data_IF_604281216645
#
_entry.id   IF_604281216645
#
_cell.length_a   1.000
_cell.length_b   1.000
_cell.length_c   1.000
_cell.angle_alpha   90.00
_cell.angle_beta   90.00
_cell.angle_gamma   90.00
#
_symmetry.space_group_name_H-M   'P 1'
#
loop_
_entity.id
_entity.type
_entity.pdbx_description
1 polymer ?
#
# COMPACT_ATOMS: atom_id res chain seq x y z
N UNK A 1 10.59 53.03 -4.59
CA UNK A 1 9.26 52.94 -3.84
C UNK A 1 9.95 51.63 -3.86
N UNK A 2 9.67 50.79 -2.23
CA UNK A 2 9.47 49.39 -2.84
C UNK A 2 8.98 48.44 -3.34
N UNK A 3 9.63 47.79 -4.80
CA UNK A 3 8.13 47.06 -5.21
C UNK A 3 7.29 46.06 -4.26
N UNK A 4 6.14 46.20 -4.75
CA UNK A 4 5.10 45.38 -3.82
C UNK A 4 4.88 44.00 -4.44
N UNK A 5 4.53 43.25 -3.56
CA UNK A 5 4.31 41.79 -3.65
C UNK A 5 3.70 41.53 -5.14
N UNK A 6 2.87 41.78 -5.00
CA UNK A 6 1.63 41.49 -6.31
C UNK A 6 2.24 41.93 -7.74
N UNK A 7 3.59 43.11 -7.62
CA UNK A 7 4.28 43.23 -9.09
C UNK A 7 5.33 42.03 -9.17
N UNK A 8 5.70 41.14 -8.29
CA UNK A 8 6.54 40.52 -8.57
C UNK A 8 6.25 39.22 -9.79
N UNK A 9 6.52 38.90 -10.96
CA UNK A 9 6.57 37.90 -11.68
C UNK A 9 5.55 36.42 -10.97
N UNK A 10 5.32 35.35 -11.54
CA UNK A 10 4.50 34.20 -11.30
C UNK A 10 5.68 33.24 -10.22
N UNK A 11 6.69 33.29 -11.12
CA UNK A 11 7.78 32.07 -10.74
C UNK A 11 8.53 32.87 -9.91
N UNK A 12 8.73 34.26 -9.63
CA UNK A 12 9.46 34.90 -8.03
C UNK A 12 8.28 34.60 -7.10
N UNK A 13 7.18 34.60 -7.36
CA UNK A 13 6.01 34.26 -6.22
C UNK A 13 5.88 32.84 -5.93
N UNK A 14 6.33 32.44 -6.89
CA UNK A 14 6.15 30.73 -6.51
C UNK A 14 7.84 29.78 -5.97
N UNK A 15 8.54 30.52 -6.18
CA UNK A 15 9.79 30.40 -5.48
C UNK A 15 10.17 31.07 -3.98
N UNK A 16 9.22 32.34 -3.81
CA UNK A 16 8.88 32.30 -2.49
C UNK A 16 8.18 31.69 -1.99
N UNK A 17 6.93 31.32 -2.76
CA UNK A 17 6.35 29.83 -1.58
C UNK A 17 7.02 29.14 -1.73
N UNK A 18 7.64 28.65 -2.35
CA UNK A 18 8.32 27.46 -2.31
C UNK A 18 9.26 27.11 -1.38
N UNK A 19 9.95 28.36 -0.53
CA UNK A 19 10.10 28.15 1.23
C UNK A 19 9.36 28.55 2.27
N UNK A 20 7.92 28.58 2.40
CA UNK A 20 6.92 28.52 3.17
C UNK A 20 6.34 27.19 3.43
N UNK A 21 5.80 26.97 4.97
CA UNK A 21 5.60 26.29 5.62
C UNK A 21 4.08 26.11 4.43
N UNK A 22 3.53 25.07 4.55
CA UNK A 22 1.73 24.76 4.29
C UNK A 22 1.07 25.84 4.61
N UNK A 23 0.93 26.85 6.18
CA UNK A 23 0.13 27.58 6.69
C UNK A 23 0.09 28.58 6.21
N UNK A 24 1.64 29.56 5.81
CA UNK A 24 2.38 30.36 5.89
C UNK A 24 1.61 30.85 3.92
N UNK A 25 2.15 29.45 3.22
CA UNK A 25 1.36 29.38 1.71
C UNK A 25 0.76 29.76 1.70
N UNK A 26 -0.63 29.20 2.21
CA UNK A 26 -2.24 29.64 2.24
C UNK A 26 -2.27 30.98 2.75
N UNK A 27 -1.65 31.49 3.68
CA UNK A 27 -1.77 32.72 4.13
C UNK A 27 -1.37 33.83 3.04
N UNK A 28 -0.33 33.28 2.36
CA UNK A 28 0.08 34.34 1.45
C UNK A 28 -0.57 34.69 0.30
N UNK A 29 -1.10 33.66 -0.23
CA UNK A 29 -2.05 33.42 -1.55
C UNK A 29 -3.53 34.08 -0.93
N UNK A 30 -3.67 34.54 0.45
CA UNK A 30 -4.96 35.22 0.21
C UNK A 30 -4.73 36.62 0.49
N UNK A 31 -3.63 37.02 0.47
CA UNK A 31 -3.40 38.31 1.06
C UNK A 31 -4.24 39.26 -0.03
N UNK A 32 -3.80 38.78 -1.46
CA UNK A 32 -4.28 39.87 -2.63
C UNK A 32 -5.26 38.86 -3.81
N UNK A 33 -6.30 39.39 -4.56
CA UNK A 33 -6.58 38.34 -5.98
C UNK A 33 -5.33 38.23 -6.94
N UNK A 34 -4.85 39.33 -6.85
CA UNK A 34 -3.65 39.23 -8.10
C UNK A 34 -2.64 38.07 -7.27
N UNK A 35 -1.95 38.18 -5.85
CA UNK A 35 -1.01 36.99 -5.68
C UNK A 35 -1.74 35.55 -5.64
N UNK A 36 -3.22 35.60 -5.27
CA UNK A 36 -3.52 34.32 -5.38
C UNK A 36 -3.94 33.42 -6.88
N UNK A 37 -4.33 34.79 -7.88
CA UNK A 37 -3.94 33.85 -9.73
C UNK A 37 -3.06 33.83 -9.44
N UNK A 38 -1.80 34.59 -9.08
CA UNK A 38 -0.82 33.56 -10.11
C UNK A 38 -0.02 32.76 -9.32
N UNK A 39 -0.42 32.40 -8.58
CA UNK A 39 -0.33 31.31 -7.07
C UNK A 39 -1.24 30.06 -7.58
N UNK A 40 -1.74 30.43 -7.46
CA UNK A 40 -3.37 28.84 -7.63
C UNK A 40 -3.12 27.78 -8.37
N UNK A 41 -2.84 27.76 -9.44
CA UNK A 41 -2.34 26.94 -10.70
C UNK A 41 -1.11 26.18 -9.65
N UNK A 42 0.01 26.91 -9.18
CA UNK A 42 1.02 25.61 -8.41
C UNK A 42 0.31 25.41 -7.06
N UNK A 43 -0.54 26.34 -6.46
CA UNK A 43 -0.95 26.00 -5.19
C UNK A 43 -2.26 24.69 -5.23
N UNK A 44 -2.96 24.28 -6.98
CA UNK A 44 -3.74 23.43 -6.90
C UNK A 44 -3.18 22.00 -7.11
N UNK A 45 -1.76 22.24 -8.09
CA UNK A 45 -1.27 20.69 -8.53
C UNK A 45 -0.64 20.72 -6.92
N UNK A 46 0.12 21.41 -6.38
CA UNK A 46 0.84 20.73 -5.07
C UNK A 46 -0.50 20.17 -3.89
N UNK A 47 -1.13 21.11 -3.79
CA UNK A 47 -1.99 20.55 -2.65
C UNK A 47 -2.83 19.68 -3.03
N UNK A 48 -3.73 19.68 -4.31
CA UNK A 48 -4.73 19.13 -4.66
C UNK A 48 -4.51 18.05 -5.89
N UNK A 49 -3.07 17.36 -5.88
CA UNK A 49 -2.99 16.45 -6.89
C UNK A 49 -3.49 15.13 -6.25
N UNK A 50 -3.12 15.01 -5.10
CA UNK A 50 -3.30 13.75 -4.90
C UNK A 50 -4.35 14.21 -2.94
N UNK A 51 -5.09 13.39 -2.99
CA UNK A 51 -5.82 13.59 -1.50
C UNK A 51 -6.75 12.77 -1.11
N UNK A 52 -6.19 12.48 0.58
CA UNK A 52 -7.20 11.24 1.34
C UNK A 52 -8.07 11.63 1.66
N UNK A 53 -9.10 10.77 1.88
CA UNK A 53 -10.53 11.20 2.57
C UNK A 53 -10.81 10.19 3.46
N UNK A 54 -11.86 9.96 4.67
CA UNK A 54 -11.89 9.20 5.80
C UNK A 54 -13.68 8.66 5.36
N UNK A 55 -14.00 7.89 5.51
CA UNK A 55 -15.38 7.52 5.27
C UNK A 55 -16.26 8.56 5.94
N UNK A 56 -16.26 9.29 6.62
CA UNK A 56 -17.41 10.31 7.52
C UNK A 56 -17.67 10.90 6.14
N UNK A 57 -19.16 11.82 6.69
CA UNK A 57 -20.05 12.67 6.17
C UNK A 57 -19.66 13.78 6.04
N UNK A 58 -18.38 14.56 6.69
CA UNK A 58 -17.70 15.86 6.63
C UNK A 58 -16.67 15.74 5.39
N UNK A 59 -16.15 14.18 5.60
CA UNK A 59 -15.00 14.05 4.34
C UNK A 59 -15.28 13.97 3.25
N UNK A 60 -16.31 13.53 3.10
CA UNK A 60 -17.10 13.07 1.78
C UNK A 60 -17.77 14.18 1.31
N UNK A 61 -18.67 14.41 2.03
CA UNK A 61 -18.68 16.11 1.81
C UNK A 61 -17.83 17.13 1.04
N UNK A 62 -17.19 17.48 1.99
CA UNK A 62 -15.48 18.05 1.15
C UNK A 62 -14.97 17.38 -0.04
N UNK A 63 -15.21 16.33 -0.06
CA UNK A 63 -14.68 15.51 -1.60
C UNK A 63 -15.53 15.99 -3.25
N UNK A 64 -17.23 15.84 -2.68
CA UNK A 64 -17.94 16.43 -3.57
C UNK A 64 -17.85 17.90 -4.04
N UNK A 65 -17.26 18.86 -2.84
CA UNK A 65 -17.39 20.49 -2.93
C UNK A 65 -16.53 20.18 -3.82
N UNK A 66 -14.77 19.92 -3.54
CA UNK A 66 -13.99 19.69 -4.23
C UNK A 66 -14.05 19.31 -5.67
N UNK A 67 -15.37 18.47 -5.66
CA UNK A 67 -15.36 17.92 -7.11
C UNK A 67 -16.42 18.84 -7.69
N UNK A 68 -17.33 19.53 -7.15
CA UNK A 68 -18.24 20.57 -7.46
C UNK A 68 -16.81 21.99 -7.85
N UNK A 69 -16.01 22.59 -7.33
CA UNK A 69 -15.15 23.31 -7.49
C UNK A 69 -15.05 23.74 -8.92
N UNK A 70 -15.14 24.61 -9.25
CA UNK A 70 -14.86 25.41 -10.98
C UNK A 70 -13.45 25.06 -11.57
N UNK A 71 -12.28 25.35 -10.29
CA UNK A 71 -11.25 25.06 -10.90
C UNK A 71 -10.27 23.83 -9.86
N UNK A 72 -10.65 23.52 -8.94
CA UNK A 72 -10.50 22.57 -8.30
C UNK A 72 -10.34 21.09 -8.33
N UNK A 73 -11.17 21.01 -9.19
CA UNK A 73 -12.05 19.27 -10.03
C UNK A 73 -10.95 19.22 -10.61
N UNK A 74 -10.06 19.98 -11.36
CA UNK A 74 -8.88 19.55 -12.34
C UNK A 74 -7.52 19.39 -11.87
N UNK A 75 -7.28 19.65 -10.71
CA UNK A 75 -5.88 19.34 -9.95
C UNK A 75 -5.63 17.53 -9.41
N UNK A 76 -7.72 16.96 -8.86
CA UNK A 76 -7.41 16.32 -8.24
C UNK A 76 -7.35 14.76 -9.23
N UNK A 77 -6.23 14.48 -9.32
CA UNK A 77 -5.82 13.10 -10.42
C UNK A 77 -5.81 11.88 -9.79
N UNK A 78 -5.75 11.54 -8.30
CA UNK A 78 -5.67 10.56 -7.36
C UNK A 78 -6.07 10.67 -5.88
N UNK A 79 -7.29 10.42 -5.94
CA UNK A 79 -8.12 9.72 -5.11
C UNK A 79 -7.86 8.74 -3.90
N UNK A 80 -7.91 8.96 -2.68
CA UNK A 80 -6.96 7.99 -1.76
C UNK A 80 -8.66 7.53 -0.56
N UNK A 81 -8.96 6.38 -0.36
CA UNK A 81 -9.94 6.39 0.91
C UNK A 81 -9.27 5.61 1.48
N UNK A 82 -8.91 6.18 2.81
CA UNK A 82 -8.46 5.90 4.49
C UNK A 82 -9.06 4.71 4.82
N UNK A 83 -9.25 3.56 5.46
CA UNK A 83 -9.82 2.40 6.65
C UNK A 83 -10.11 2.98 7.71
N UNK A 84 -9.47 3.97 7.99
CA UNK A 84 -9.92 4.97 9.61
C UNK A 84 -10.85 5.04 10.07
N UNK A 85 -11.60 4.33 11.08
CA UNK A 85 -12.28 4.02 11.27
C UNK A 85 -12.73 4.95 12.63
N UNK A 86 -13.76 5.01 13.83
CA UNK A 86 -13.89 5.98 14.82
C UNK A 86 -14.21 4.77 15.93
N UNK A 87 -13.67 3.72 16.33
CA UNK A 87 -14.30 3.11 17.23
C UNK A 87 -15.05 3.52 18.63
N UNK A 88 -15.25 3.02 19.03
CA UNK A 88 -16.26 2.58 20.55
C UNK A 88 -14.87 2.92 21.20
N UNK A 89 -15.42 4.43 22.34
CA UNK A 89 -14.96 4.75 23.19
C UNK A 89 -14.24 4.15 24.21
N UNK A 90 -14.78 2.83 24.45
CA UNK A 90 -14.65 1.70 25.57
C UNK A 90 -13.56 1.16 24.64
N UNK A 91 -13.80 1.09 23.22
CA UNK A 91 -12.53 0.01 22.43
C UNK A 91 -11.08 0.82 22.35
N UNK A 92 -11.33 1.90 22.56
CA UNK A 92 -10.20 3.28 22.22
C UNK A 92 -9.56 2.71 23.73
N UNK A 93 -10.16 2.80 24.37
CA UNK A 93 -9.14 2.91 26.02
C UNK A 93 -8.51 1.77 26.32
N UNK A 94 -9.11 0.37 25.39
CA UNK A 94 -8.47 -0.62 25.51
C UNK A 94 -7.03 -0.79 24.65
N UNK A 95 -6.81 -0.13 23.42
CA UNK A 95 -5.89 -0.47 22.72
C UNK A 95 -5.00 1.36 22.76
N UNK A 96 -5.71 2.09 23.52
CA UNK A 96 -4.32 3.30 23.39
C UNK A 96 -3.27 3.60 24.21
N UNK A 97 -2.58 3.56 23.68
CA UNK A 97 -0.84 4.24 24.17
C UNK A 97 -1.14 4.33 25.32
N UNK A 98 -0.22 4.61 26.11
CA UNK A 98 -0.34 5.41 27.46
C UNK A 98 -0.74 7.08 27.58
N UNK A 99 0.05 7.05 26.47
CA UNK A 99 0.08 8.64 26.33
C UNK A 99 -1.26 9.20 25.57
N UNK A 100 -1.82 8.27 24.66
CA UNK A 100 -3.22 8.27 24.31
C UNK A 100 -4.28 8.56 24.84
N UNK A 101 -4.39 7.41 26.00
CA UNK A 101 -4.93 6.87 26.85
C UNK A 101 -5.27 8.19 27.83
N UNK A 102 -4.16 9.11 28.26
CA UNK A 102 -3.88 10.15 29.52
C UNK A 102 -5.07 11.29 28.55
N UNK A 103 -4.41 11.65 27.52
CA UNK A 103 -5.27 12.65 26.58
C UNK A 103 -6.62 12.13 26.24
N UNK A 104 -7.36 11.13 25.96
CA UNK A 104 -8.78 10.60 26.01
C UNK A 104 -9.37 10.49 27.35
N UNK A 105 -8.93 10.57 28.56
CA UNK A 105 -9.35 10.61 29.81
C UNK A 105 -9.56 12.13 30.39
N UNK A 106 -8.58 13.22 30.06
CA UNK A 106 -8.29 14.24 30.06
C UNK A 106 -9.47 15.26 29.11
N UNK A 107 -9.61 14.62 27.97
CA UNK A 107 -11.00 14.95 27.03
C UNK A 107 -12.18 15.50 27.88
N UNK A 108 -12.34 16.70 27.55
CA UNK A 108 -13.75 17.50 27.87
C UNK A 108 -15.16 16.45 27.76
N UNK A 109 -16.35 16.13 28.16
CA UNK A 109 -17.18 15.89 28.20
C UNK A 109 -17.89 16.21 26.76
N UNK A 110 -17.65 17.29 26.54
CA UNK A 110 -18.02 17.77 24.94
C UNK A 110 -17.61 17.16 23.80
N UNK A 111 -16.20 17.38 24.20
CA UNK A 111 -15.53 16.34 22.94
C UNK A 111 -15.70 14.80 23.08
N UNK A 112 -15.97 13.99 24.22
CA UNK A 112 -16.78 12.74 24.25
C UNK A 112 -17.51 12.49 23.33
N UNK A 113 -18.60 13.46 23.38
CA UNK A 113 -19.72 13.41 22.97
C UNK A 113 -19.82 13.99 21.45
N UNK A 114 -19.12 14.93 21.18
CA UNK A 114 -18.75 14.64 20.11
C UNK A 114 -18.60 13.99 19.24
N UNK A 115 -17.38 13.34 19.93
CA UNK A 115 -16.43 12.18 18.86
C UNK A 115 -17.67 10.53 18.92
N UNK A 116 -18.52 10.76 20.02
CA UNK A 116 -19.81 9.38 20.25
C UNK A 116 -20.47 9.66 18.84
N UNK A 117 -21.02 11.09 18.50
CA UNK A 117 -21.78 11.56 17.57
C UNK A 117 -21.44 11.50 15.99
N UNK A 118 -19.97 11.54 16.04
CA UNK A 118 -19.10 11.42 14.75
C UNK A 118 -19.32 10.06 14.39
N UNK A 119 -19.01 8.82 15.89
CA UNK A 119 -19.11 7.28 15.45
C UNK A 119 -20.42 7.04 14.66
N UNK A 120 -21.29 7.80 15.10
CA UNK A 120 -22.67 7.14 15.03
C UNK A 120 -23.13 7.52 13.19
N UNK A 121 -22.80 8.81 13.24
CA UNK A 121 -22.76 9.44 11.72
C UNK A 121 -21.59 8.77 10.73
N UNK A 122 -20.72 8.30 10.94
CA UNK A 122 -19.76 7.79 10.29
C UNK A 122 -20.82 6.17 10.00
N UNK A 123 -20.80 5.58 11.10
CA UNK A 123 -22.06 4.04 11.23
C UNK A 123 -23.04 4.13 9.86
N UNK A 124 -23.94 5.30 10.45
CA UNK A 124 -25.15 5.59 9.71
C UNK A 124 -24.83 5.54 8.01
N UNK A 125 -23.80 5.94 7.72
CA UNK A 125 -23.40 6.90 6.21
C UNK A 125 -23.20 5.56 5.53
N UNK A 126 -22.01 4.46 6.73
CA UNK A 126 -22.12 3.45 6.11
C UNK A 126 -23.13 2.14 6.20
N UNK A 127 -24.09 1.99 7.12
CA UNK A 127 -25.04 0.93 6.93
C UNK A 127 -25.97 1.34 6.35
N UNK A 128 -26.17 2.81 5.59
CA UNK A 128 -27.28 3.36 5.13
C UNK A 128 -26.73 3.09 3.08
N UNK A 129 -25.06 2.84 3.09
CA UNK A 129 -24.74 3.30 2.21
C UNK A 129 -24.93 4.09 1.51
N UNK A 130 -24.95 5.56 2.26
CA UNK A 130 -24.72 7.03 1.59
C UNK A 130 -23.50 7.49 1.68
N UNK A 131 -22.40 6.33 2.18
CA UNK A 131 -20.78 6.38 1.81
C UNK A 131 -20.64 6.18 0.07
N UNK A 132 -21.26 5.19 -0.46
CA UNK A 132 -21.83 4.58 -1.39
C UNK A 132 -21.93 6.14 -2.80
N UNK A 133 -22.68 6.82 -2.32
CA UNK A 133 -23.79 7.58 -3.02
C UNK A 133 -23.05 8.73 -3.15
N UNK A 134 -22.31 9.14 -2.15
CA UNK A 134 -21.28 10.21 -2.06
C UNK A 134 -20.13 10.03 -2.85
N UNK A 135 -19.32 9.01 -2.64
CA UNK A 135 -18.51 8.77 -3.62
C UNK A 135 -18.49 8.53 -4.98
N UNK A 136 -19.86 8.11 -5.25
CA UNK A 136 -20.09 7.59 -7.08
C UNK A 136 -20.09 9.41 -7.66
N UNK A 137 -20.49 10.30 -6.21
CA UNK A 137 -21.53 11.66 -7.01
C UNK A 137 -19.95 12.72 -7.14
N UNK A 138 -19.36 11.73 -6.16
CA UNK A 138 -17.65 12.82 -6.24
C UNK A 138 -17.23 12.48 -7.75
N UNK A 139 -16.90 11.16 -7.60
CA UNK A 139 -15.95 10.92 -8.84
C UNK A 139 -16.99 10.93 -9.90
N UNK A 140 -18.14 11.46 -10.37
CA UNK A 140 -18.52 11.38 -11.67
C UNK A 140 -18.21 13.02 -11.81
N UNK A 141 -18.09 14.01 -11.01
CA UNK A 141 -17.44 15.01 -11.11
C UNK A 141 -15.83 15.44 -11.54
N UNK A 142 -15.20 14.56 -10.88
CA UNK A 142 -14.08 14.45 -10.96
C UNK A 142 -12.68 14.51 -12.48
N UNK A 143 -12.41 15.70 -13.37
CA UNK A 143 -12.10 15.30 -14.71
C UNK A 143 -10.56 14.27 -14.90
N UNK A 144 -10.13 14.82 -13.75
CA UNK A 144 -8.85 14.43 -14.08
C UNK A 144 -8.65 13.21 -12.90
N UNK A 145 -9.22 13.13 -12.41
CA UNK A 145 -9.19 11.68 -11.33
C UNK A 145 -9.11 10.15 -12.26
N UNK A 146 -7.74 9.65 -12.24
CA UNK A 146 -7.69 8.31 -12.47
C UNK A 146 -7.44 7.25 -12.04
N UNK A 147 -7.18 7.27 -10.67
CA UNK A 147 -6.03 6.92 -10.01
C UNK A 147 -6.94 6.72 -8.55
N UNK A 148 -7.39 5.64 -8.23
CA UNK A 148 -8.07 5.36 -6.73
C UNK A 148 -7.00 4.53 -6.28
N UNK A 149 -7.06 5.23 -4.93
CA UNK A 149 -6.17 4.17 -3.46
C UNK A 149 -6.93 3.81 -2.55
N UNK A 150 -7.05 2.67 -2.02
CA UNK A 150 -7.47 2.38 -0.39
C UNK A 150 -6.19 2.00 0.39
N UNK A 151 -6.28 2.90 1.82
CA UNK A 151 -4.78 3.09 2.28
C UNK A 151 -5.25 3.18 3.98
N UNK A 152 -4.55 2.65 4.85
CA UNK A 152 -4.60 1.99 6.21
C UNK A 152 -2.93 3.13 7.11
N UNK A 153 -2.26 3.32 5.84
CA UNK A 153 -1.16 4.08 7.19
C UNK A 153 -1.19 5.86 7.00
N UNK A 154 -0.53 6.45 7.47
CA UNK A 154 -0.02 7.96 7.35
C UNK A 154 1.31 7.78 6.86
N UNK A 155 1.53 9.05 6.00
CA UNK A 155 3.05 9.35 5.43
C UNK A 155 3.73 10.31 6.48
N UNK A 156 5.48 9.95 6.51
CA UNK A 156 5.92 11.04 7.20
C UNK A 156 5.58 12.62 6.34
N UNK A 157 4.73 13.25 6.81
CA UNK A 157 4.62 14.41 6.09
C UNK A 157 4.69 14.70 4.51
N UNK A 158 4.60 16.09 4.04
CA UNK A 158 4.41 16.57 3.16
C UNK A 158 5.57 16.98 2.97
N UNK A 159 6.80 18.10 1.67
CA UNK A 159 7.57 18.29 0.97
C UNK A 159 7.39 19.81 2.17
N UNK A 160 6.45 20.50 2.95
CA UNK A 160 6.33 21.52 3.48
C UNK A 160 6.22 21.27 4.98
N UNK A 161 6.78 21.08 5.92
CA UNK A 161 6.77 20.97 7.26
C UNK A 161 6.37 19.84 7.89
N UNK A 162 6.58 19.75 9.18
CA UNK A 162 6.60 18.40 10.11
C UNK A 162 5.01 17.55 9.99
N UNK A 163 3.68 18.36 9.22
CA UNK A 163 2.71 17.63 9.71
C UNK A 163 1.99 16.47 8.88
N UNK A 164 2.29 15.28 9.81
CA UNK A 164 1.72 14.07 9.05
C UNK A 164 0.30 14.12 8.21
N UNK A 165 1.02 13.48 6.98
CA UNK A 165 -0.31 13.40 5.77
C UNK A 165 -1.36 12.64 6.02
N UNK A 166 -2.36 13.24 6.55
CA UNK A 166 -3.45 12.39 7.41
C UNK A 166 -5.06 12.52 6.54
N UNK A 167 -6.09 11.21 6.94
CA UNK A 167 -7.36 11.68 5.87
C UNK A 167 -7.69 13.17 6.13
N UNK A 168 -8.30 13.31 5.10
CA UNK A 168 -9.69 14.61 5.45
C UNK A 168 -10.83 14.16 6.47
N UNK A 169 -11.42 15.33 7.82
CA UNK A 169 -11.94 14.29 8.82
C UNK A 169 -10.86 13.96 9.86
N UNK A 170 -9.24 13.48 10.00
CA UNK A 170 -8.64 13.04 10.98
C UNK A 170 -8.08 13.73 11.56
N UNK A 171 -7.90 15.17 11.23
CA UNK A 171 -6.77 15.80 11.90
C UNK A 171 -7.99 16.47 12.83
N UNK A 172 -8.68 16.93 12.63
CA UNK A 172 -9.98 17.40 13.51
C UNK A 172 -10.20 17.16 14.89
N UNK A 173 -10.05 15.66 14.63
CA UNK A 173 -10.06 14.70 16.30
C UNK A 173 -8.95 14.61 16.61
N UNK A 174 -7.48 14.72 16.15
CA UNK A 174 -6.01 15.36 16.80
C UNK A 174 -6.00 16.23 17.13
N UNK A 175 -6.79 17.06 16.87
CA UNK A 175 -6.70 18.84 17.51
C UNK A 175 -7.59 18.79 18.71
N UNK A 176 -8.12 18.32 18.28
CA UNK A 176 -9.64 17.96 19.95
C UNK A 176 -8.64 17.41 20.89
N UNK A 177 -8.18 16.16 20.92
CA UNK A 177 -7.61 15.23 21.50
C UNK A 177 -6.36 15.69 22.03
N UNK A 178 -5.96 16.39 21.31
CA UNK A 178 -4.48 17.30 21.69
C UNK A 178 -3.32 15.86 21.59
N UNK A 179 -3.62 15.22 20.41
CA UNK A 179 -2.44 14.04 20.32
C UNK A 179 -1.72 13.62 18.89
N UNK A 180 -1.06 13.43 18.77
CA UNK A 180 -0.22 13.74 17.70
C UNK A 180 0.31 12.60 16.91
N UNK A 181 -0.56 11.33 17.24
CA UNK A 181 -0.55 10.50 15.75
C UNK A 181 -1.78 9.49 16.11
N UNK A 182 -2.46 9.19 15.00
CA UNK A 182 -3.60 8.41 15.25
C UNK A 182 -2.94 6.35 15.11
N UNK A 183 -2.21 6.48 16.11
CA UNK A 183 -1.10 5.04 16.04
C UNK A 183 -1.99 4.72 16.77
N UNK A 184 -3.84 4.69 17.10
CA UNK A 184 -4.41 3.66 18.51
C UNK A 184 -5.50 3.77 18.26
N UNK A 185 -6.09 3.43 17.17
CA UNK A 185 -7.10 3.13 16.53
C UNK A 185 -7.55 1.81 15.91
N UNK A 186 -6.59 0.54 16.30
CA UNK A 186 -6.85 -0.88 15.88
C UNK A 186 -8.23 -1.29 16.51
N UNK A 187 -9.20 -1.23 15.40
CA UNK A 187 -10.32 -1.83 16.11
C UNK A 187 -10.20 -3.29 15.57
N UNK A 188 -9.66 -4.19 16.47
CA UNK A 188 -9.58 -5.70 16.19
C UNK A 188 -11.10 -6.09 16.13
N UNK A 189 -12.36 -5.64 16.38
CA UNK A 189 -13.81 -5.59 15.67
C UNK A 189 -13.99 -5.28 14.20
N UNK A 190 -13.87 -6.23 13.24
CA UNK A 190 -14.67 -6.73 11.97
C UNK A 190 -13.76 -6.73 10.88
N UNK A 191 -12.95 -7.25 10.22
CA UNK A 191 -12.60 -8.07 8.95
C UNK A 191 -13.89 -7.21 7.88
N UNK A 192 -15.09 -7.66 8.11
CA UNK A 192 -16.12 -6.60 7.25
C UNK A 192 -16.29 -5.08 7.23
N UNK A 193 -15.41 -4.42 8.05
CA UNK A 193 -15.40 -3.00 7.52
C UNK A 193 -14.28 -2.91 6.94
N UNK A 194 -13.35 -3.40 6.26
CA UNK A 194 -12.38 -3.36 5.24
C UNK A 194 -12.59 -3.66 4.19
N UNK A 195 -13.60 -4.97 3.86
CA UNK A 195 -14.37 -5.04 2.41
C UNK A 195 -15.23 -4.22 2.32
N UNK A 196 -15.80 -3.52 3.63
CA UNK A 196 -17.08 -2.67 3.00
C UNK A 196 -16.77 -1.14 2.38
N UNK A 197 -14.98 -1.06 3.04
CA UNK A 197 -14.08 -0.16 2.07
C UNK A 197 -14.06 -0.44 0.79
N UNK A 198 -13.69 -1.26 0.90
CA UNK A 198 -12.65 -2.02 -0.48
C UNK A 198 -14.00 -2.16 -1.65
N UNK A 199 -15.69 -2.70 -1.12
CA UNK A 199 -16.63 -2.83 -1.77
C UNK A 199 -17.53 -1.19 -2.04
N UNK A 200 -17.48 -0.40 -1.10
CA UNK A 200 -17.83 0.56 -1.62
C UNK A 200 -17.20 1.87 -2.54
N UNK A 201 -15.65 1.24 -2.14
CA UNK A 201 -15.15 2.03 -3.36
C UNK A 201 -15.37 1.43 -5.06
N UNK A 202 -14.84 0.10 -4.99
CA UNK A 202 -15.05 -0.73 -6.25
C UNK A 202 -16.11 -0.40 -6.65
N UNK A 203 -17.52 -0.22 -6.15
CA UNK A 203 -19.00 -0.38 -6.47
C UNK A 203 -18.84 1.37 -6.78
N UNK A 204 -18.38 2.43 -6.17
CA UNK A 204 -18.21 3.89 -6.71
C UNK A 204 -17.28 4.01 -8.21
N UNK A 205 -16.47 3.09 -7.97
CA UNK A 205 -15.91 3.21 -9.53
C UNK A 205 -16.43 2.64 -10.58
N UNK A 206 -17.45 1.67 -10.51
CA UNK A 206 -18.07 1.07 -11.31
C UNK A 206 -19.53 1.77 -11.88
N UNK A 207 -19.78 2.24 -10.96
CA UNK A 207 -21.23 3.32 -11.25
C UNK A 207 -20.80 4.82 -11.78
N UNK A 208 -19.74 4.96 -11.70
CA UNK A 208 -18.77 5.95 -12.98
C UNK A 208 -18.31 5.89 -13.72
N UNK A 209 -18.18 4.35 -13.92
CA UNK A 209 -17.53 3.96 -15.32
C UNK A 209 -18.00 4.43 -16.42
N UNK A 210 -19.19 5.27 -16.29
CA UNK A 210 -19.85 5.88 -17.51
C UNK A 210 -19.61 7.26 -17.78
N UNK A 211 -18.09 8.18 -17.20
CA UNK A 211 -17.99 8.94 -17.04
C UNK A 211 -16.48 9.32 -16.40
N UNK A 212 -15.48 8.44 -16.06
CA UNK A 212 -14.43 7.96 -15.77
C UNK A 212 -13.77 7.26 -16.10
N UNK A 213 -13.02 6.65 -16.25
CA UNK A 213 -11.72 5.80 -17.20
C UNK A 213 -10.44 5.75 -15.60
N UNK A 214 -10.30 4.65 -14.98
CA UNK A 214 -9.05 4.33 -14.18
C UNK A 214 -8.26 3.95 -15.13
N UNK A 215 -7.07 4.12 -14.37
CA UNK A 215 -5.56 3.58 -15.24
C UNK A 215 -5.16 2.89 -14.11
N UNK A 216 -5.39 3.56 -12.78
CA UNK A 216 -4.56 2.78 -11.11
C UNK A 216 -5.51 2.43 -10.57
N UNK A 217 -5.62 1.54 -9.67
CA UNK A 217 -6.18 0.87 -7.95
C UNK A 217 -5.61 0.16 -7.61
N UNK A 218 -5.52 0.89 -6.34
CA UNK A 218 -4.48 0.34 -5.33
C UNK A 218 -5.21 0.32 -3.69
N UNK A 219 -4.64 -0.67 -3.69
CA UNK A 219 -4.69 -1.29 -1.98
C UNK A 219 -3.89 -0.88 -1.54
N UNK A 220 -3.25 -0.25 -0.50
CA UNK A 220 -1.70 -0.53 0.12
C UNK A 220 -2.56 -0.68 1.54
N UNK A 221 -1.59 -1.54 2.56
CA UNK A 221 -1.79 -2.12 3.97
C UNK A 221 -0.70 -1.76 4.68
N UNK A 222 -0.30 -0.84 5.71
CA UNK A 222 1.12 -1.37 6.68
C UNK A 222 0.17 -2.63 7.53
N UNK A 223 -0.91 -2.83 8.08
CA UNK A 223 -1.57 -3.96 8.66
C UNK A 223 -1.73 -4.83 8.58
N UNK A 224 -0.91 -6.21 8.37
CA UNK A 224 -1.45 -7.49 7.88
C UNK A 224 -2.65 -7.99 7.81
N UNK A 225 -3.76 -7.47 9.25
CA UNK A 225 -5.03 -7.83 9.60
C UNK A 225 -5.80 -6.91 8.36
N UNK A 226 -5.08 -5.71 8.14
CA UNK A 226 -5.70 -4.88 7.20
C UNK A 226 -6.20 -5.80 5.50
N UNK A 227 -5.19 -6.74 5.48
CA UNK A 227 -5.21 -7.45 3.98
C UNK A 227 -6.57 -8.06 3.37
N UNK A 228 -6.92 -8.47 1.93
CA UNK A 228 -8.12 -8.61 1.59
C UNK A 228 -7.99 -10.19 1.76
N UNK A 229 -8.89 -10.23 1.88
CA UNK A 229 -9.45 -12.10 1.79
C UNK A 229 -10.42 -12.47 0.60
N UNK A 230 -11.23 -13.64 0.18
CA UNK A 230 -11.41 -13.63 -1.11
C UNK A 230 -12.73 -13.14 -0.90
N UNK A 231 -13.67 -13.14 -0.06
CA UNK A 231 -14.83 -12.22 0.21
C UNK A 231 -14.84 -11.03 -0.89
N UNK A 232 -13.60 -10.05 -0.22
CA UNK A 232 -13.49 -9.03 -0.47
C UNK A 232 -13.41 -8.54 -2.29
N UNK A 233 -13.09 -10.33 -2.98
CA UNK A 233 -13.46 -9.63 -4.41
C UNK A 233 -14.86 -9.69 -4.89
N UNK A 234 -16.10 -10.45 -4.22
CA UNK A 234 -17.00 -10.79 -4.83
C UNK A 234 -17.65 -9.73 -5.35
N UNK A 235 -18.14 -9.57 -6.85
CA UNK A 235 -18.52 -8.46 -7.52
C UNK A 235 -19.93 -8.70 -7.84
N UNK A 236 -20.96 -8.36 -7.48
CA UNK A 236 -22.09 -8.20 -7.89
C UNK A 236 -22.45 -8.00 -9.47
N UNK A 237 -23.33 -9.46 -9.80
CA UNK A 237 -23.70 -9.15 -11.43
C UNK A 237 -24.28 -8.06 -11.47
N UNK A 238 -25.05 -7.43 -11.38
CA UNK A 238 -25.94 -6.01 -11.48
C UNK A 238 -24.84 -5.07 -11.57
N UNK A 239 -23.76 -4.72 -11.69
CA UNK A 239 -22.70 -3.81 -11.70
C UNK A 239 -21.84 -3.82 -12.81
N UNK A 240 -21.82 -2.67 -13.50
CA UNK A 240 -20.88 -2.67 -14.48
C UNK A 240 -19.35 -2.77 -13.98
N UNK A 241 -18.56 -3.87 -13.59
CA UNK A 241 -17.33 -3.62 -13.00
C UNK A 241 -16.41 -3.93 -14.62
N UNK A 242 -16.82 -4.51 -15.04
CA UNK A 242 -16.11 -4.77 -16.87
C UNK A 242 -15.36 -3.02 -17.60
N UNK A 243 -16.67 -2.29 -17.87
CA UNK A 243 -16.59 -0.62 -17.90
C UNK A 243 -15.44 -0.13 -17.07
N UNK A 244 -15.89 -0.41 -15.47
CA UNK A 244 -15.09 0.34 -14.66
C UNK A 244 -13.72 0.27 -14.63
N UNK A 245 -13.20 -1.58 -15.10
CA UNK A 245 -11.29 -1.42 -14.71
C UNK A 245 -10.95 -1.98 -16.34
N UNK A 246 -11.76 -2.10 -17.55
CA UNK A 246 -11.11 -1.99 -19.01
C UNK A 246 -9.90 -1.61 -18.90
N UNK A 247 -10.04 -0.41 -18.46
CA UNK A 247 -8.62 1.20 -19.28
C UNK A 247 -7.68 0.99 -17.73
N UNK A 248 -7.71 0.01 -16.53
CA UNK A 248 -6.72 0.12 -15.57
C UNK A 248 -5.38 -1.01 -16.09
N UNK A 249 -4.36 -0.01 -16.17
CA UNK A 249 -3.00 -0.78 -16.52
C UNK A 249 -2.14 -1.35 -14.93
N UNK A 250 -2.89 -0.58 -14.25
CA UNK A 250 -1.77 -0.72 -12.69
C UNK A 250 -3.07 -1.16 -11.47
N UNK A 251 -2.56 -2.41 -11.14
CA UNK A 251 -3.55 -2.70 -9.95
C UNK A 251 -2.37 -3.24 -8.72
N UNK A 252 -2.70 -2.62 -7.87
CA UNK A 252 -1.68 -3.30 -6.21
C UNK A 252 -2.84 -3.83 -5.20
N UNK A 253 -2.88 -4.81 -4.73
CA UNK A 253 -3.36 -5.75 -3.93
C UNK A 253 -2.85 -6.49 -2.75
N UNK A 254 -3.26 -6.09 -1.08
CA UNK A 254 -2.48 -6.79 -0.59
C UNK A 254 -3.61 -8.45 0.15
N UNK A 255 -3.54 -9.08 -0.19
CA UNK A 255 -4.00 -10.47 -0.24
C UNK A 255 -3.48 -11.54 1.36
N UNK A 256 -4.47 -11.91 1.78
CA UNK A 256 -4.45 -12.70 2.96
C UNK A 256 -5.22 -14.32 2.90
N UNK A 257 -4.68 -15.03 3.37
CA UNK A 257 -5.20 -16.10 3.57
C UNK A 257 -5.40 -16.37 4.92
N UNK A 258 -6.63 -16.76 5.04
CA UNK A 258 -6.97 -17.47 6.68
C UNK A 258 -6.86 -19.03 7.02
N UNK A 259 -5.92 -19.50 8.08
CA UNK A 259 -5.65 -20.48 8.10
C UNK A 259 -6.76 -21.44 8.20
N UNK A 260 -8.09 -20.89 8.24
CA UNK A 260 -9.14 -21.65 9.40
C UNK A 260 -9.86 -22.54 8.26
N UNK A 261 -9.92 -21.79 6.89
CA UNK A 261 -11.46 -22.38 5.73
C UNK A 261 -10.90 -22.61 4.42
N UNK A 262 -11.37 -23.65 3.62
CA UNK A 262 -11.39 -23.60 2.28
C UNK A 262 -11.87 -22.68 1.33
N UNK A 263 -10.98 -21.53 1.24
CA UNK A 263 -11.77 -20.27 0.52
C UNK A 263 -11.34 -20.46 -1.28
N UNK A 264 -13.43 -20.27 -1.58
CA UNK A 264 -13.25 -20.11 -3.03
C UNK A 264 -12.45 -18.52 -3.77
N UNK A 265 -11.18 -18.96 -3.97
CA UNK A 265 -10.45 -18.25 -5.00
C UNK A 265 -11.36 -17.81 -6.47
N UNK A 266 -12.23 -18.30 -6.78
CA UNK A 266 -12.94 -17.82 -8.03
C UNK A 266 -13.25 -16.76 -8.05
N UNK A 267 -13.59 -16.19 -7.00
CA UNK A 267 -14.29 -14.58 -7.02
C UNK A 267 -12.67 -13.43 -7.19
N UNK A 268 -11.86 -14.00 -6.87
CA UNK A 268 -10.51 -13.47 -6.84
C UNK A 268 -10.27 -13.24 -8.47
N UNK A 269 -10.40 -14.88 -8.89
CA UNK A 269 -10.05 -14.89 -10.59
C UNK A 269 -10.58 -14.39 -11.12
N UNK A 270 -12.38 -13.95 -11.19
CA UNK A 270 -13.20 -13.71 -11.80
C UNK A 270 -12.83 -12.02 -11.67
N UNK A 271 -12.40 -11.56 -10.73
CA UNK A 271 -11.87 -10.40 -10.36
C UNK A 271 -10.90 -9.74 -11.26
N UNK A 272 -9.82 -10.80 -11.19
CA UNK A 272 -8.65 -10.54 -12.26
C UNK A 272 -8.84 -10.05 -13.50
N UNK A 273 -10.21 -10.85 -14.19
CA UNK A 273 -10.32 -10.88 -15.61
C UNK A 273 -11.20 -9.61 -16.41
N UNK A 274 -11.56 -8.20 -14.91
CA UNK A 274 -11.50 -7.38 -15.30
C UNK A 274 -10.74 -6.29 -15.57
N UNK A 275 -9.72 -6.95 -15.90
CA UNK A 275 -8.41 -6.11 -15.85
C UNK A 275 -7.81 -6.60 -17.41
N UNK A 276 -8.43 -6.63 -18.56
CA UNK A 276 -7.57 -7.08 -19.64
C UNK A 276 -6.51 -6.34 -20.27
N UNK A 277 -6.49 -5.03 -19.95
CA UNK A 277 -4.94 -3.91 -20.13
C UNK A 277 -4.16 -3.84 -18.90
N UNK A 278 -4.31 -5.06 -17.84
CA UNK A 278 -3.48 -5.37 -17.30
C UNK A 278 -1.90 -4.84 -17.61
N UNK A 279 -0.91 -4.11 -17.33
CA UNK A 279 0.29 -3.98 -17.22
C UNK A 279 1.21 -4.33 -15.67
N UNK A 280 0.55 -3.83 -15.21
CA UNK A 280 1.71 -3.82 -13.77
C UNK A 280 0.45 -4.46 -12.67
N UNK A 281 0.57 -5.11 -12.16
CA UNK A 281 0.37 -6.29 -10.77
C UNK A 281 1.04 -6.42 -9.96
N UNK A 282 1.23 -5.79 -8.66
CA UNK A 282 1.61 -5.97 -7.31
C UNK A 282 0.57 -7.12 -6.32
N UNK A 283 1.25 -8.25 -5.57
CA UNK A 283 0.38 -8.82 -4.65
C UNK A 283 1.63 -8.91 -3.48
N UNK A 284 0.87 -8.22 -2.46
CA UNK A 284 1.66 -7.96 -1.19
C UNK A 284 0.65 -9.34 -0.33
N UNK A 285 1.54 -10.19 0.09
CA UNK A 285 0.71 -11.15 1.17
C UNK A 285 0.88 -10.61 2.69
N UNK A 286 0.43 -11.68 3.39
CA UNK A 286 0.48 -11.28 5.16
C UNK A 286 2.04 -12.08 5.45
N UNK A 287 2.63 -11.63 6.22
CA UNK A 287 4.27 -12.00 6.66
C UNK A 287 3.48 -13.50 7.84
N UNK A 288 4.31 -14.52 6.81
CA UNK A 288 3.83 -15.80 7.40
C UNK A 288 2.76 -16.60 7.18
N UNK A 289 1.61 -16.03 5.70
CA UNK A 289 0.91 -16.94 5.05
C UNK A 289 1.23 -17.28 3.93
N UNK A 290 1.20 -18.79 3.72
CA UNK A 290 1.24 -19.48 2.95
C UNK A 290 0.36 -19.24 1.82
N UNK A 291 1.09 -18.27 0.54
CA UNK A 291 0.49 -18.16 -0.36
C UNK A 291 0.06 -18.68 -1.77
N UNK A 292 0.22 -20.01 -1.72
CA UNK A 292 0.70 -20.59 -2.52
C UNK A 292 -1.16 -20.79 -3.63
N UNK A 293 -2.34 -20.95 -2.90
CA UNK A 293 -3.68 -21.15 -3.95
C UNK A 293 -3.79 -19.56 -4.36
N UNK A 294 -3.07 -18.53 -3.89
CA UNK A 294 -3.02 -17.14 -4.74
C UNK A 294 -2.49 -17.01 -5.90
N UNK A 295 -1.01 -17.85 -5.96
CA UNK A 295 -0.21 -17.73 -7.31
C UNK A 295 -1.12 -18.86 -8.52
N UNK A 296 -1.83 -19.47 -7.90
CA UNK A 296 -2.57 -20.62 -8.41
C UNK A 296 -3.59 -19.74 -9.31
N UNK A 297 -4.36 -18.83 -8.34
CA UNK A 297 -5.50 -18.25 -8.99
C UNK A 297 -5.24 -16.90 -9.66
N UNK A 298 -4.13 -16.33 -9.57
CA UNK A 298 -3.40 -14.91 -10.36
C UNK A 298 -3.38 -15.65 -11.38
N UNK A 299 -2.76 -17.18 -11.59
CA UNK A 299 -2.55 -17.55 -12.99
C UNK A 299 -3.37 -17.89 -13.85
N UNK A 300 -4.51 -18.03 -13.20
CA UNK A 300 -6.59 -18.15 -13.76
C UNK A 300 -6.73 -16.89 -14.18
N UNK A 301 -6.48 -16.10 -13.56
CA UNK A 301 -7.51 -14.91 -13.83
C UNK A 301 -6.56 -13.91 -14.77
N UNK A 302 -5.24 -14.24 -14.86
CA UNK A 302 -4.36 -13.53 -16.27
C UNK A 302 -4.16 -14.16 -17.20
N UNK A 303 -4.51 -15.60 -17.62
CA UNK A 303 -4.63 -16.18 -18.40
C UNK A 303 -4.80 -15.53 -19.65
N UNK A 304 -5.54 -13.89 -20.00
CA UNK A 304 -5.76 -13.61 -21.13
C UNK A 304 -4.54 -11.85 -21.23
N UNK A 305 -4.28 -11.91 -20.34
CA UNK A 305 -3.53 -10.12 -20.17
C UNK A 305 -2.00 -10.16 -20.36
N UNK A 306 -1.83 -9.23 -21.12
CA UNK A 306 -0.45 -9.29 -21.57
C UNK A 306 0.54 -8.44 -20.22
N UNK A 307 0.33 -8.91 -19.66
CA UNK A 307 1.30 -8.11 -18.26
C UNK A 307 2.68 -8.35 -18.39
N UNK A 308 3.08 -7.04 -18.16
CA UNK A 308 4.58 -6.58 -18.55
C UNK A 308 5.53 -6.68 -16.69
N UNK A 309 4.86 -6.49 -16.00
CA UNK A 309 5.34 -5.89 -14.13
C UNK A 309 4.96 -6.75 -13.36
N UNK A 310 4.99 -7.61 -13.13
CA UNK A 310 5.12 -8.65 -11.99
C UNK A 310 5.93 -7.96 -10.79
N UNK A 311 5.27 -7.90 -9.16
CA UNK A 311 5.83 -8.06 -7.87
C UNK A 311 4.98 -8.53 -7.34
N UNK A 312 5.85 -9.33 -6.62
CA UNK A 312 5.23 -10.07 -5.13
C UNK A 312 6.09 -10.16 -4.00
N UNK A 313 5.17 -9.22 -2.99
CA UNK A 313 5.55 -8.74 -1.96
C UNK A 313 5.21 -9.68 -0.88
N UNK A 314 5.99 -9.66 0.58
CA UNK A 314 5.53 -10.76 1.94
C UNK A 314 4.83 -11.34 1.70
N UNK A 315 5.50 -12.26 0.56
CA UNK A 315 4.89 -13.59 0.43
C UNK A 315 5.51 -14.71 0.77
N UNK A 316 4.95 -16.42 1.35
CA UNK A 316 5.36 -17.69 1.14
C UNK A 316 4.58 -17.94 0.18
N UNK A 317 5.94 -18.95 -1.03
CA UNK A 317 5.59 -19.07 -2.07
C UNK A 317 6.36 -21.02 -2.40
N UNK A 318 5.82 -21.83 -2.75
CA UNK A 318 6.14 -22.91 -3.53
C UNK A 318 6.88 -22.71 -4.53
N UNK A 319 7.94 -23.43 -4.92
CA UNK A 319 9.05 -23.22 -6.07
C UNK A 319 7.99 -23.67 -7.23
N UNK A 320 7.51 -24.68 -7.23
CA UNK A 320 6.42 -25.42 -8.26
C UNK A 320 5.04 -24.14 -8.38
N UNK A 321 4.09 -23.71 -8.21
CA UNK A 321 3.67 -22.32 -8.20
C UNK A 321 3.78 -21.27 -8.92
N UNK A 322 5.27 -20.75 -7.86
CA UNK A 322 6.20 -19.75 -9.05
C UNK A 322 6.40 -19.87 -10.18
N UNK A 323 6.81 -21.17 -10.53
CA UNK A 323 6.97 -21.81 -12.00
C UNK A 323 6.26 -21.34 -12.97
N UNK A 324 4.89 -22.25 -12.36
CA UNK A 324 3.88 -22.27 -12.97
C UNK A 324 2.77 -20.81 -13.25
N UNK A 325 3.17 -20.18 -12.31
CA UNK A 325 2.82 -18.68 -12.67
C UNK A 325 3.47 -17.69 -13.58
N UNK A 326 5.23 -17.76 -13.44
CA UNK A 326 5.77 -17.57 -14.27
C UNK A 326 6.11 -17.59 -15.93
N UNK A 327 5.95 -19.19 -16.08
CA UNK A 327 5.66 -20.00 -16.94
C UNK A 327 4.29 -19.15 -18.11
N UNK A 328 3.77 -19.21 -17.34
CA UNK A 328 2.15 -18.68 -18.13
C UNK A 328 2.41 -16.89 -18.64
N UNK A 329 3.24 -16.25 -17.61
CA UNK A 329 3.61 -14.63 -18.45
C UNK A 329 4.68 -14.66 -19.27
N UNK A 330 4.03 -14.91 -20.68
CA UNK A 330 5.08 -14.75 -21.81
C UNK A 330 5.02 -13.35 -22.00
N UNK A 331 4.56 -12.33 -21.79
CA UNK A 331 5.29 -11.14 -22.17
C UNK A 331 5.71 -10.57 -20.53
N UNK A 332 6.49 -10.97 -19.46
CA UNK A 332 6.41 -10.49 -18.59
C UNK A 332 8.10 -9.73 -18.81
N UNK A 333 8.25 -8.42 -18.51
CA UNK A 333 9.48 -7.72 -18.83
C UNK A 333 10.19 -7.41 -17.18
N UNK A 334 9.89 -7.24 -16.39
CA UNK A 334 9.52 -7.17 -14.89
C UNK A 334 9.06 -7.78 -14.27
N UNK A 335 10.48 -8.51 -12.77
CA UNK A 335 9.78 -9.40 -12.03
C UNK A 335 10.37 -8.37 -11.13
N UNK A 336 9.73 -8.07 -9.85
CA UNK A 336 10.06 -7.64 -8.57
C UNK A 336 9.72 -8.74 -7.63
N UNK A 337 10.32 -9.09 -6.27
CA UNK A 337 10.78 -9.77 -5.74
C UNK A 337 10.92 -9.42 -4.38
N UNK A 338 10.17 -9.19 -3.55
CA UNK A 338 10.22 -8.36 -1.96
C UNK A 338 9.83 -8.60 -1.33
N UNK A 339 10.24 -9.30 0.06
CA UNK A 339 9.87 -10.40 1.25
C UNK A 339 9.40 -11.75 1.14
N UNK A 340 9.94 -12.20 -0.14
CA UNK A 340 9.24 -13.69 -0.54
C UNK A 340 10.19 -14.72 0.25
N UNK A 341 9.75 -15.70 0.35
CA UNK A 341 10.33 -16.46 1.30
C UNK A 341 9.59 -18.18 0.77
N UNK A 342 10.39 -19.02 0.79
CA UNK A 342 10.10 -20.41 0.58
C UNK A 342 8.71 -21.30 1.37
N UNK A 343 7.89 -21.93 1.14
CA UNK A 343 6.79 -22.61 1.78
C UNK A 343 7.22 -23.71 2.78
N UNK A 344 6.86 -23.92 3.75
CA UNK A 344 6.82 -24.99 4.67
C UNK A 344 6.87 -25.96 4.22
N UNK A 345 6.36 -26.48 2.93
CA UNK A 345 5.92 -27.84 2.43
C UNK A 345 7.54 -28.96 1.82
N UNK A 346 8.36 -27.61 1.44
CA UNK A 346 9.61 -27.71 0.66
C UNK A 346 10.56 -28.14 1.87
N UNK A 347 9.87 -28.28 3.31
CA UNK A 347 10.91 -28.50 4.28
C UNK A 347 11.46 -29.46 3.93
N UNK A 348 11.05 -30.74 3.35
CA UNK A 348 11.48 -32.33 3.00
C UNK A 348 12.54 -32.13 2.70
N UNK A 349 13.09 -31.06 1.74
CA UNK A 349 14.57 -30.87 1.49
C UNK A 349 15.70 -30.36 2.98
N UNK A 350 15.20 -29.34 3.31
CA UNK A 350 15.79 -29.46 4.67
C UNK A 350 16.17 -30.33 5.40
N UNK A 351 15.59 -30.96 6.15
CA UNK A 351 16.13 -32.15 7.25
C UNK A 351 17.52 -32.76 6.40
N UNK A 352 17.90 -32.97 4.85
CA UNK A 352 18.69 -33.60 4.69
C UNK A 352 19.79 -32.84 3.66
N UNK A 353 19.90 -31.55 3.66
CA UNK A 353 20.84 -30.45 2.95
C UNK A 353 20.26 -29.01 3.43
N UNK A 354 21.71 -28.53 3.98
CA UNK A 354 21.53 -27.29 4.51
C UNK A 354 21.73 -26.08 3.19
N UNK A 355 21.58 -24.95 4.05
CA UNK A 355 21.10 -23.48 3.46
C UNK A 355 21.77 -23.50 1.98
N UNK A 356 22.66 -24.42 1.69
CA UNK A 356 23.22 -24.80 0.11
C UNK A 356 22.46 -25.17 -0.58
N UNK A 357 21.53 -25.58 -0.23
CA UNK A 357 20.76 -26.47 -0.85
C UNK A 357 18.84 -25.15 -1.24
N UNK A 358 18.76 -24.11 -0.65
CA UNK A 358 18.03 -23.02 -0.49
C UNK A 358 18.35 -22.01 -1.71
N UNK A 359 20.58 -21.68 -1.68
CA UNK A 359 20.09 -20.78 -2.81
C UNK A 359 19.78 -21.30 -4.00
N UNK A 360 20.20 -22.81 -4.45
CA UNK A 360 19.82 -23.67 -5.45
C UNK A 360 18.17 -23.62 -5.58
N UNK A 361 17.42 -23.56 -4.99
CA UNK A 361 16.37 -23.65 -4.85
C UNK A 361 15.44 -22.38 -5.73
N UNK A 362 15.86 -20.99 -5.14
CA UNK A 362 15.21 -20.19 -5.63
C UNK A 362 16.14 -19.75 -7.43
N UNK A 363 17.54 -19.75 -7.47
CA UNK A 363 18.10 -20.15 -8.64
C UNK A 363 17.47 -20.87 -9.61
N UNK A 364 17.21 -22.31 -9.51
CA UNK A 364 16.82 -23.14 -10.19
C UNK A 364 15.29 -22.93 -10.24
N UNK A 365 14.54 -22.54 -9.71
CA UNK A 365 13.18 -21.89 -10.00
C UNK A 365 13.21 -20.77 -10.83
N UNK A 366 13.81 -19.81 -10.92
CA UNK A 366 13.75 -18.64 -11.92
C UNK A 366 14.26 -19.12 -13.28
N UNK A 367 15.44 -20.18 -12.99
CA UNK A 367 15.69 -20.94 -14.43
C UNK A 367 14.69 -21.49 -14.99
N UNK A 368 13.93 -22.07 -13.99
CA UNK A 368 12.65 -23.40 -14.89
C UNK A 368 11.73 -22.68 -15.16
N UNK A 369 11.42 -21.03 -14.93
CA UNK A 369 10.55 -20.41 -15.13
C UNK A 369 10.85 -19.68 -16.58
N UNK A 370 11.80 -20.03 -17.55
CA UNK A 370 12.01 -19.64 -18.55
C UNK A 370 11.59 -18.37 -19.23
N UNK A 371 11.93 -17.16 -18.05
CA UNK A 371 11.53 -15.83 -18.95
C UNK A 371 12.30 -15.08 -19.97
N UNK A 372 12.11 -15.53 -21.20
CA UNK A 372 12.33 -15.23 -22.28
C UNK A 372 12.80 -13.68 -22.26
N UNK A 373 11.36 -12.59 -21.78
CA UNK A 373 11.21 -11.84 -22.16
C UNK A 373 11.62 -10.44 -21.12
N UNK A 374 11.74 -11.54 -20.15
CA UNK A 374 12.58 -10.60 -18.85
C UNK A 374 13.91 -9.49 -18.37
N UNK A 375 13.87 -8.48 -18.69
CA UNK A 375 14.72 -7.25 -18.50
C UNK A 375 15.27 -6.80 -17.47
N UNK A 376 14.89 -7.08 -16.51
CA UNK A 376 14.85 -6.65 -15.63
C UNK A 376 13.79 -7.28 -14.10
N UNK A 377 15.36 -7.87 -12.78
CA UNK A 377 14.98 -8.64 -11.77
C UNK A 377 15.44 -7.27 -11.05
N UNK A 378 14.31 -7.48 -9.88
CA UNK A 378 14.59 -6.84 -8.35
C UNK A 378 14.12 -7.67 -7.19
N UNK A 379 15.64 -7.95 -6.47
CA UNK A 379 14.77 -8.46 -5.70
C UNK A 379 15.59 -7.90 -4.36
N UNK A 380 14.69 -8.19 -2.87
CA UNK A 380 14.63 -7.60 -2.08
C UNK A 380 14.57 -8.22 -0.83
N UNK A 381 15.21 -8.47 0.11
CA UNK A 381 14.88 -9.27 1.18
C UNK A 381 14.13 -10.78 1.07
N UNK A 382 14.99 -11.59 0.14
CA UNK A 382 14.24 -12.87 0.03
C UNK A 382 14.78 -13.97 1.28
N UNK A 383 14.03 -14.76 1.74
CA UNK A 383 14.13 -15.28 2.88
C UNK A 383 14.42 -16.70 2.70
N UNK A 384 15.39 -17.12 3.18
CA UNK A 384 16.27 -18.33 3.08
C UNK A 384 15.36 -19.28 3.95
N UNK A 385 14.30 -19.70 4.65
CA UNK A 385 13.73 -20.73 5.17
C UNK A 385 11.84 -20.57 5.84
N UNK A 386 11.19 -21.55 6.41
CA UNK A 386 9.75 -21.41 6.11
C UNK A 386 9.10 -20.46 7.28
N UNK A 387 10.53 -19.96 8.23
CA UNK A 387 9.89 -18.79 8.90
C UNK A 387 10.81 -17.71 8.58
N UNK A 388 10.04 -16.47 8.89
CA UNK A 388 11.04 -15.19 8.55
C UNK A 388 11.63 -14.92 9.47
N UNK A 389 12.46 -16.07 10.25
CA UNK A 389 13.50 -15.33 10.91
C UNK A 389 14.86 -15.66 10.59
N UNK A 390 15.52 -14.78 10.37
CA UNK A 390 17.28 -14.34 10.31
C UNK A 390 17.57 -14.86 9.25
N UNK A 391 17.46 -15.53 8.62
CA UNK A 391 17.88 -16.27 7.76
C UNK A 391 17.70 -15.97 6.22
N UNK A 392 18.54 -15.20 5.52
CA UNK A 392 18.08 -13.74 4.70
C UNK A 392 19.32 -13.76 3.77
N UNK A 393 18.76 -14.05 1.90
CA UNK A 393 19.44 -13.77 0.77
C UNK A 393 20.12 -12.43 1.11
N UNK A 394 21.50 -12.80 1.12
CA UNK A 394 22.47 -11.08 0.76
C UNK A 394 22.58 -11.24 -0.43
N UNK A 395 23.34 -10.40 -1.38
CA UNK A 395 23.60 -9.73 -2.35
C UNK A 395 25.40 -9.22 -2.26
N UNK A 396 26.10 -10.12 -3.03
CA UNK A 396 27.17 -9.36 -2.84
C UNK A 396 27.26 -8.16 -3.88
N UNK A 397 27.75 -7.20 -4.00
CA UNK A 397 27.88 -6.18 -4.93
C UNK A 397 28.34 -6.97 -6.79
N UNK A 398 29.34 -8.00 -6.83
CA UNK A 398 29.64 -8.18 -7.52
C UNK A 398 30.07 -9.59 -7.96
N UNK A 399 29.46 -10.56 -8.99
CA UNK A 399 29.87 -11.94 -8.85
C UNK A 399 31.41 -12.15 -8.21
N UNK A 400 32.30 -11.24 -9.04
CA UNK A 400 33.92 -11.65 -8.28
C UNK A 400 33.99 -11.07 -7.17
N UNK A 401 32.69 -10.49 -5.98
CA UNK A 401 33.33 -10.22 -4.80
C UNK A 401 32.75 -11.82 -4.11
N UNK A 402 32.02 -12.54 -4.39
CA UNK A 402 31.80 -13.57 -3.89
C UNK A 402 32.71 -14.75 -4.23
N UNK A 403 33.47 -14.60 -5.31
CA UNK A 403 34.72 -15.54 -5.25
C UNK A 403 36.20 -15.06 -4.54
N UNK A 404 36.17 -13.80 -4.12
CA UNK A 404 36.86 -13.06 -2.99
C UNK A 404 36.42 -13.71 -1.58
N UNK A 405 34.93 -13.97 -1.33
CA UNK A 405 34.89 -13.82 0.58
C UNK A 405 34.68 -12.35 1.03
N UNK A 406 34.39 -11.36 -0.13
CA UNK A 406 34.34 -10.51 0.50
C UNK A 406 33.01 -10.12 1.04
N UNK A 407 33.39 -8.92 2.21
CA UNK A 407 32.19 -8.44 3.62
C UNK A 407 30.94 -7.60 2.75
N UNK A 408 31.31 -7.22 1.59
CA UNK A 408 30.19 -6.75 1.07
C UNK A 408 28.52 -7.05 0.64
N UNK A 409 27.64 -7.55 1.70
CA UNK A 409 26.22 -7.86 1.58
C UNK A 409 25.59 -7.03 1.17
N UNK A 410 24.52 -6.66 0.72
CA UNK A 410 23.37 -5.98 -0.05
C UNK A 410 22.18 -6.49 0.65
N UNK A 411 21.28 -6.26 0.99
CA UNK A 411 19.85 -6.94 1.02
C UNK A 411 18.77 -6.87 -0.39
N UNK A 412 19.36 -6.11 -1.27
CA UNK A 412 18.93 -5.64 -2.37
C UNK A 412 19.34 -5.89 -3.48
N UNK A 413 19.30 -6.49 -4.73
CA UNK A 413 20.01 -6.37 -6.19
C UNK A 413 18.80 -5.93 -7.28
N UNK A 414 19.15 -5.43 -7.96
CA UNK A 414 18.52 -5.21 -9.48
C UNK A 414 19.62 -5.66 -10.44
N UNK A 415 19.48 -6.33 -11.14
CA UNK A 415 19.73 -6.87 -12.20
C UNK A 415 19.11 -6.52 -13.63
N UNK A 416 20.12 -6.30 -14.95
CA UNK A 416 19.40 -5.56 -15.91
C UNK A 416 20.33 -6.64 -16.93
N UNK A 417 19.22 -6.45 -18.51
CA UNK A 417 19.60 -7.02 -19.59
C UNK A 417 19.79 -8.35 -19.75
N UNK A 418 20.38 -9.60 -21.01
CA UNK A 418 20.12 -10.45 -21.86
C UNK A 418 20.91 -11.64 -20.74
N UNK A 419 21.99 -11.12 -19.68
CA UNK A 419 22.66 -11.90 -18.89
C UNK A 419 22.07 -12.14 -16.97
N UNK A 420 20.95 -11.19 -17.28
CA UNK A 420 20.26 -11.40 -15.79
C UNK A 420 20.22 -11.73 -14.75
N UNK A 421 20.21 -13.36 -15.41
CA UNK A 421 20.08 -15.18 -14.66
C UNK A 421 21.14 -15.15 -13.89
N UNK A 422 22.94 -15.23 -14.70
CA UNK A 422 24.08 -15.02 -14.42
C UNK A 422 24.31 -14.34 -13.09
N UNK A 423 23.80 -13.00 -13.55
CA UNK A 423 24.40 -12.13 -12.65
C UNK A 423 23.46 -12.09 -11.21
N UNK A 424 22.22 -12.28 -11.76
CA UNK A 424 21.70 -12.30 -9.89
C UNK A 424 22.17 -13.97 -9.42
N UNK A 425 21.99 -15.23 -9.98
CA UNK A 425 22.89 -16.73 -9.64
C UNK A 425 23.96 -16.34 -8.97
N UNK A 426 24.93 -15.83 -9.66
CA UNK A 426 26.41 -15.47 -8.87
C UNK A 426 26.75 -14.99 -7.83
N UNK A 427 25.30 -14.23 -7.59
CA UNK A 427 25.57 -12.45 -6.69
C UNK A 427 24.78 -13.08 -5.47
N UNK A 428 24.25 -14.38 -5.15
CA UNK A 428 23.27 -14.72 -4.44
C UNK A 428 24.45 -15.13 -3.34
N UNK A 429 23.85 -14.85 -2.10
CA UNK A 429 24.92 -15.81 -0.95
C UNK A 429 23.44 -15.98 -0.07
N UNK A 430 23.68 -16.66 0.32
CA UNK A 430 23.04 -17.20 1.82
C UNK A 430 23.70 -16.55 3.09
N UNK A 431 22.68 -15.49 3.75
CA UNK A 431 23.46 -15.23 5.36
C UNK A 431 22.67 -15.90 6.65
N UNK A 432 23.24 -16.61 7.02
CA UNK A 432 23.05 -17.14 8.45
C UNK A 432 22.91 -16.30 9.47
N UNK A 433 21.74 -16.37 10.67
CA UNK A 433 21.78 -15.36 11.85
C UNK A 433 23.37 -14.65 12.35
N UNK A 434 24.11 -15.60 12.54
CA UNK A 434 25.70 -15.40 13.06
C UNK A 434 26.16 -14.71 12.12
N UNK A 435 26.10 -13.76 10.77
CA UNK A 435 26.42 -13.23 9.81
C UNK A 435 26.13 -11.75 10.50
N UNK A 436 25.09 -11.13 10.61
CA UNK A 436 24.76 -10.17 10.54
C UNK A 436 24.50 -9.38 11.95
N UNK A 437 25.43 -10.34 13.04
CA UNK A 437 25.85 -9.69 14.38
C UNK A 437 24.64 -9.58 14.93
N UNK A 438 23.33 -10.37 14.87
CA UNK A 438 22.36 -10.06 15.58
C UNK A 438 22.75 -11.06 16.30
N UNK A 439 22.89 -10.58 18.18
CA UNK A 439 23.11 -11.96 18.85
C UNK A 439 21.67 -12.82 19.05
N UNK A 440 22.05 -13.84 18.54
CA UNK A 440 21.04 -15.07 18.77
C UNK A 440 20.26 -14.96 20.62
N UNK A 441 19.12 -14.13 20.72
CA UNK A 441 18.49 -13.73 21.74
C UNK A 441 17.99 -15.70 22.33
N UNK A 442 18.79 -16.41 22.50
CA UNK A 442 18.26 -17.38 23.30
C UNK A 442 17.30 -17.88 24.55
N UNK A 443 16.30 -17.07 24.47
CA UNK A 443 15.15 -16.50 25.25
C UNK A 443 13.99 -17.43 23.89
N UNK A 444 14.10 -17.44 22.61
CA UNK A 444 12.94 -17.34 22.43
C UNK A 444 12.51 -19.19 22.23
N UNK A 445 12.86 -20.51 23.14
CA UNK A 445 12.04 -21.16 22.93
C UNK A 445 11.64 -21.95 24.28
N UNK A 446 10.98 -20.74 24.76
CA UNK A 446 9.52 -21.40 25.69
C UNK A 446 8.39 -21.14 25.43
N UNK A 447 8.15 -22.25 24.48
CA UNK A 447 6.80 -22.53 24.27
C UNK A 447 5.82 -22.33 25.41
N UNK A 448 5.07 -21.26 26.10
CA UNK A 448 4.11 -20.83 26.72
C UNK A 448 3.20 -20.02 25.91
N UNK A 449 2.36 -20.17 25.68
CA UNK A 449 1.41 -20.01 24.74
C UNK A 449 0.41 -18.81 25.74
N UNK A 450 1.43 -17.47 25.85
CA UNK A 450 0.67 -16.19 26.91
C UNK A 450 1.12 -15.40 25.60
N UNK A 451 -0.26 -15.01 25.11
CA UNK A 451 0.44 -13.23 24.04
C UNK A 451 0.45 -12.71 24.35
N UNK A 452 1.77 -12.69 24.78
CA UNK A 452 2.92 -11.30 24.67
C UNK A 452 3.13 -10.63 23.46
N UNK A 453 2.47 -9.24 22.82
CA UNK A 453 2.42 -8.91 22.10
C UNK A 453 3.74 -8.52 22.16
N UNK A 454 4.84 -8.96 21.95
CA UNK A 454 5.99 -7.99 21.63
C UNK A 454 6.45 -7.08 20.63
N UNK A 455 6.51 -5.89 20.82
CA UNK A 455 6.94 -4.68 19.94
C UNK A 455 7.84 -5.39 19.52
N UNK A 456 8.10 -5.64 18.60
CA UNK A 456 9.39 -5.80 17.37
C UNK A 456 9.11 -4.30 16.76
N UNK A 457 10.27 -3.46 17.44
CA UNK A 457 11.01 -1.81 16.97
C UNK A 457 10.98 -2.13 15.29
N UNK A 458 10.15 -1.65 14.66
CA UNK A 458 9.41 -1.56 13.28
C UNK A 458 10.76 -0.44 12.65
N UNK A 459 11.79 -1.57 12.31
CA UNK A 459 13.15 -0.50 11.70
C UNK A 459 12.42 0.52 10.36
N UNK A 460 12.26 1.73 11.05
CA UNK A 460 11.13 2.89 10.10
C UNK A 460 11.20 2.36 8.65
N UNK A 461 10.74 1.71 7.46
CA UNK A 461 10.79 1.48 6.23
C UNK A 461 10.96 2.71 5.00
N UNK A 462 10.97 3.79 5.76
CA UNK A 462 10.26 5.11 4.47
C UNK A 462 11.96 5.96 4.23
N UNK A 463 12.62 5.53 4.44
CA UNK A 463 14.11 6.23 3.89
C UNK A 463 14.99 5.88 2.27
N UNK A 464 13.59 4.97 1.75
CA UNK A 464 14.12 4.67 0.42
C UNK A 464 13.07 5.89 -0.37
N UNK A 465 12.63 6.79 -0.41
CA UNK A 465 12.50 7.40 -2.08
C UNK A 465 12.91 7.10 -3.09
N UNK A 466 12.46 6.60 -4.21
CA UNK A 466 12.39 6.48 -5.92
C UNK A 466 12.51 7.80 -5.92
N UNK A 467 13.53 8.17 -6.52
CA UNK A 467 13.78 9.41 -7.30
C UNK A 467 12.62 9.73 -8.11
N UNK A 468 11.54 10.46 -8.48
CA UNK A 468 10.72 10.15 -9.55
C UNK A 468 11.55 12.02 -10.20
N UNK A 469 12.40 11.61 -11.06
CA UNK A 469 13.08 12.63 -11.78
C UNK A 469 11.81 13.10 -13.05
N UNK A 470 11.94 14.28 -13.58
CA UNK A 470 11.06 14.75 -14.42
C UNK A 470 11.76 14.99 -15.53
#
# INVERSE_FOLDING_TARGET
>A
MPSRLEDLPAELLVHIASNLTTVDYGSVRRTCSTVEQKLFDNFGREFFKRKQFMLTQSSLQCLIDISNHEALKQYLTKVIIGTNYIPRFESIINSASPSALAAIQLASHSTKKWLRELRLDQRYLMDQGLDRVMLTEALNNLPACHEIEIRDNYFPSRFRGEEKWTSYGSTEILKRFQIEAWHWWHDDEIPARRHHVYSTVTNAMASSAKSRQYTAFMVTTRQHHNDLGPDAFYQPKFVDFAGAFKNTTTLMLPVHMRETYDQDLSYFVSFLRYFPNLNYLRLNGTRNSDTNEWMVATKHGLNSCSLRHLSLGKMRLRSDDLIDLLSSLKTLEHLELFLVSPSVEDKTAMDSGGLLELESSWSSALEKSQLPQLKVLEANMIGVGPRFGHDRIGFKSSVGAVANGSSDLMPMIKVQGPGWFDEFAGRIVAQTSSFLGIAEDESADSDSDEDSDDDEEEIDEDDMDMDDEE
#
